data_IF_705672762075
#
_entry.id   IF_705672762075
#
_cell.length_a   1.000
_cell.length_b   1.000
_cell.length_c   1.000
_cell.angle_alpha   90.00
_cell.angle_beta   90.00
_cell.angle_gamma   90.00
#
_symmetry.space_group_name_H-M   'P 1'
#
loop_
_entity.id
_entity.type
_entity.pdbx_description
1 polymer ?
#
# COMPACT_ATOMS: atom_id res chain seq x y z
N UNK A 1 11.90 -7.31 -14.65
CA UNK A 1 12.12 -8.61 -13.59
C UNK A 1 11.31 -7.27 -12.52
N UNK A 2 11.02 -7.84 -11.63
CA UNK A 2 10.45 -7.52 -10.72
C UNK A 2 11.19 -6.35 -9.84
N UNK A 3 11.97 -6.09 -10.30
CA UNK A 3 13.19 -5.29 -9.07
C UNK A 3 13.67 -3.81 -9.18
N UNK A 4 12.41 -3.37 -9.07
CA UNK A 4 12.93 -1.60 -8.95
C UNK A 4 11.06 -1.10 -8.24
N UNK A 5 11.15 0.19 -7.98
CA UNK A 5 9.85 0.68 -7.30
C UNK A 5 10.04 1.89 -8.41
N UNK A 6 10.62 2.31 -9.50
CA UNK A 6 10.18 3.48 -10.22
C UNK A 6 9.48 2.92 -10.88
N UNK A 7 9.48 2.07 -11.65
CA UNK A 7 8.47 1.56 -12.98
C UNK A 7 8.71 1.86 -14.38
N UNK A 8 10.00 2.38 -14.10
CA UNK A 8 10.77 2.42 -15.25
C UNK A 8 10.94 1.34 -16.60
N UNK A 9 10.96 1.23 -17.45
CA UNK A 9 11.14 0.08 -18.40
C UNK A 9 11.88 0.41 -19.52
N UNK A 10 13.20 -0.17 -19.81
CA UNK A 10 13.98 -0.09 -21.30
C UNK A 10 13.49 -0.67 -22.22
N UNK A 11 12.59 -2.13 -22.05
CA UNK A 11 12.74 -2.72 -22.81
C UNK A 11 10.92 -2.73 -23.46
N UNK A 12 9.87 -2.53 -22.98
CA UNK A 12 8.44 -2.16 -22.74
C UNK A 12 7.98 -0.38 -22.97
N UNK A 13 9.20 0.06 -22.69
CA UNK A 13 8.64 1.74 -22.20
C UNK A 13 8.10 1.81 -20.76
N UNK A 14 7.85 3.05 -20.33
CA UNK A 14 7.29 3.56 -18.87
C UNK A 14 6.62 3.65 -18.96
N UNK A 15 5.18 3.24 -18.28
CA UNK A 15 3.77 3.54 -18.57
C UNK A 15 3.61 5.07 -18.29
N UNK A 16 2.62 6.15 -18.79
CA UNK A 16 2.58 7.60 -18.39
C UNK A 16 1.91 7.56 -16.97
N UNK A 17 2.51 8.03 -15.76
CA UNK A 17 1.26 8.30 -14.47
C UNK A 17 0.05 9.31 -14.73
N UNK A 18 -1.23 8.39 -14.29
CA UNK A 18 -2.28 9.46 -14.38
C UNK A 18 -2.26 10.49 -13.42
N UNK A 19 -1.78 10.51 -12.48
CA UNK A 19 -2.26 12.01 -12.00
C UNK A 19 -0.82 12.92 -11.98
N UNK A 20 0.22 12.35 -12.45
CA UNK A 20 1.59 13.36 -12.59
C UNK A 20 2.08 12.89 -13.92
N UNK A 21 1.57 13.33 -15.23
CA UNK A 21 2.02 12.87 -16.44
C UNK A 21 3.36 13.21 -16.62
N UNK A 22 4.67 13.83 -16.01
CA UNK A 22 6.13 13.89 -15.75
C UNK A 22 6.90 13.60 -15.11
N UNK A 23 6.06 12.50 -14.31
CA UNK A 23 6.66 11.64 -13.42
C UNK A 23 6.23 10.15 -13.22
N UNK A 24 7.51 9.45 -12.43
CA UNK A 24 6.98 7.90 -13.01
C UNK A 24 6.14 7.01 -12.27
N UNK A 25 5.35 6.57 -12.80
CA UNK A 25 4.32 5.39 -12.20
C UNK A 25 4.50 4.99 -11.00
N UNK A 26 5.71 4.77 -10.72
CA UNK A 26 6.19 4.09 -9.29
C UNK A 26 6.30 2.14 -9.92
N UNK A 27 6.39 1.42 -9.51
CA UNK A 27 6.54 0.06 -9.71
C UNK A 27 6.95 -0.98 -8.55
N UNK A 28 6.81 -2.43 -8.53
CA UNK A 28 6.87 -2.82 -10.24
C UNK A 28 5.85 -3.32 -10.77
N UNK A 29 4.49 -2.83 -10.06
CA UNK A 29 2.91 -3.36 -10.72
C UNK A 29 2.42 -1.84 -11.29
N UNK A 30 3.61 -1.00 -12.10
CA UNK A 30 3.19 0.14 -12.45
C UNK A 30 2.35 -0.02 -13.60
N UNK A 31 2.13 -1.09 -14.76
CA UNK A 31 0.96 -0.88 -15.67
C UNK A 31 -0.51 -1.35 -15.02
N UNK A 32 -0.40 -2.31 -13.94
CA UNK A 32 -1.36 -1.86 -13.37
C UNK A 32 -2.12 -0.83 -12.36
N UNK A 33 -1.47 -0.62 -11.53
CA UNK A 33 -1.75 1.15 -11.31
C UNK A 33 -2.54 2.09 -12.36
N UNK A 34 -1.33 2.02 -13.53
CA UNK A 34 -1.56 3.18 -14.00
C UNK A 34 -2.95 2.69 -14.90
N UNK A 35 -3.18 1.25 -15.22
CA UNK A 35 -4.40 0.88 -16.10
C UNK A 35 -5.88 1.50 -15.11
N UNK A 36 -5.33 1.09 -13.54
CA UNK A 36 -7.00 1.72 -12.93
C UNK A 36 -6.76 3.21 -12.51
N UNK A 37 -5.69 3.93 -12.36
CA UNK A 37 -5.73 5.06 -12.41
C UNK A 37 -6.18 6.03 -13.54
N UNK A 38 -5.96 5.33 -14.84
CA UNK A 38 -6.42 5.73 -16.01
C UNK A 38 -7.80 5.46 -16.36
N UNK A 39 -8.18 4.98 -15.57
CA UNK A 39 -9.66 4.17 -15.41
C UNK A 39 -9.85 3.04 -16.78
N UNK A 40 -8.87 2.71 -17.29
CA UNK A 40 -9.20 1.90 -18.35
C UNK A 40 -9.94 0.48 -17.83
N UNK A 41 -9.75 0.15 -16.25
CA UNK A 41 -10.26 -0.86 -15.67
C UNK A 41 -11.07 -0.53 -14.00
N UNK A 42 -11.54 -0.95 -13.75
CA UNK A 42 -12.49 -0.85 -12.40
C UNK A 42 -11.64 -1.30 -11.58
N UNK A 43 -10.51 -2.67 -11.46
CA UNK A 43 -9.32 -3.16 -11.03
C UNK A 43 -7.96 -3.49 -11.33
N UNK A 44 -7.11 -4.00 -10.97
CA UNK A 44 -6.08 -5.05 -11.37
C UNK A 44 -5.62 -5.64 -10.27
N UNK A 45 -4.83 -6.68 -10.62
CA UNK A 45 -3.89 -7.44 -9.62
C UNK A 45 -2.31 -6.73 -9.75
N UNK A 46 -1.53 -7.17 -8.92
CA UNK A 46 -0.11 -6.85 -8.34
C UNK A 46 1.04 -7.61 -7.76
N UNK A 47 1.52 -7.94 -7.65
CA UNK A 47 2.69 -8.30 -6.42
C UNK A 47 3.50 -6.86 -5.54
N UNK A 48 3.85 -7.48 -4.34
CA UNK A 48 4.69 -6.46 -3.41
C UNK A 48 5.26 -7.41 -2.66
N UNK A 49 6.39 -7.26 -3.00
CA UNK A 49 8.00 -7.77 -2.78
C UNK A 49 8.47 -7.04 -1.42
N UNK A 50 8.55 -5.50 -1.59
CA UNK A 50 9.10 -4.74 -1.21
C UNK A 50 8.04 -3.40 -0.97
N UNK A 51 6.97 -3.24 -1.36
CA UNK A 51 6.20 -2.15 -1.76
C UNK A 51 5.63 -1.91 -3.26
N UNK A 52 5.90 -2.96 -3.96
CA UNK A 52 5.34 -2.94 -5.71
C UNK A 52 3.69 -2.96 -5.94
N UNK A 53 3.03 -2.62 -4.60
CA UNK A 53 1.94 -2.11 -4.74
C UNK A 53 1.37 -1.05 -4.18
N UNK A 54 1.85 -1.06 -2.77
CA UNK A 54 1.70 0.48 -2.30
C UNK A 54 2.32 1.72 -3.06
N UNK A 55 3.73 1.50 -3.25
CA UNK A 55 4.18 2.11 -4.16
C UNK A 55 3.64 3.09 -5.42
N UNK A 56 3.22 2.26 -6.47
CA UNK A 56 2.35 2.40 -7.67
C UNK A 56 1.69 3.16 -7.15
N UNK A 57 0.27 2.53 -6.20
CA UNK A 57 -0.76 3.03 -5.87
C UNK A 57 -1.24 4.35 -5.56
N UNK A 58 -0.14 4.90 -4.56
CA UNK A 58 0.47 6.13 -3.36
C UNK A 58 0.83 7.20 -5.14
N UNK A 59 1.76 6.38 -5.91
CA UNK A 59 2.22 7.25 -6.44
C UNK A 59 1.15 8.09 -7.63
N UNK A 60 0.31 6.88 -8.39
CA UNK A 60 -1.06 7.36 -9.37
C UNK A 60 -2.18 7.44 -8.43
N UNK A 61 -2.34 7.77 -7.27
CA UNK A 61 -3.41 8.69 -6.86
C UNK A 61 -4.36 7.29 -6.89
N UNK A 62 -4.15 6.01 -6.13
CA UNK A 62 -5.36 5.03 -6.38
C UNK A 62 -5.51 4.42 -4.28
N UNK A 63 -6.07 3.27 -4.37
CA UNK A 63 -5.66 2.19 -3.28
C UNK A 63 -5.38 1.01 -3.85
N UNK A 64 -4.31 0.82 -2.65
CA UNK A 64 -3.56 -0.20 -3.74
C UNK A 64 -3.20 -1.05 -2.17
N UNK A 65 -3.72 -2.39 -1.90
CA UNK A 65 -3.64 -3.25 -0.85
C UNK A 65 -2.66 -4.08 -0.80
N UNK A 66 -1.69 -4.56 0.00
CA UNK A 66 -0.89 -5.70 0.06
C UNK A 66 -1.47 -6.56 1.49
N UNK A 67 -1.99 -7.51 1.21
CA UNK A 67 -2.51 -7.97 2.50
C UNK A 67 -1.65 -9.05 3.29
N UNK A 68 -2.53 -9.79 4.51
CA UNK A 68 -1.08 -10.74 4.85
C UNK A 68 -0.09 -11.65 4.06
N UNK A 69 0.92 -11.79 4.08
CA UNK A 69 1.61 -12.77 3.58
C UNK A 69 1.26 -14.50 3.48
N UNK A 70 0.76 -14.55 2.34
CA UNK A 70 0.12 -16.22 2.05
C UNK A 70 -1.13 -16.17 2.32
N UNK A 71 -2.13 -15.35 2.21
CA UNK A 71 -3.44 -15.06 2.48
C UNK A 71 -4.01 -15.37 1.04
N UNK A 72 -3.22 -14.98 -0.03
CA UNK A 72 -3.68 -15.35 -1.29
C UNK A 72 -2.87 -16.34 -2.01
N UNK A 73 -3.15 -17.15 -2.76
CA UNK A 73 -1.93 -17.98 -2.98
C UNK A 73 -1.18 -17.10 -4.13
N UNK A 74 0.02 -17.30 -4.14
CA UNK A 74 1.15 -17.03 -5.46
C UNK A 74 1.38 -18.34 -6.15
N UNK A 75 0.79 -19.61 -6.57
CA UNK A 75 1.02 -20.22 -7.50
C UNK A 75 0.36 -19.48 -8.68
N UNK A 76 1.51 -19.98 -9.30
CA UNK A 76 1.66 -19.40 -11.05
C UNK A 76 2.17 -18.03 -11.04
N UNK A 77 2.55 -17.23 -10.15
CA UNK A 77 3.03 -15.97 -9.87
C UNK A 77 4.64 -16.32 -10.10
N UNK A 78 5.65 -15.72 -10.84
CA UNK A 78 6.91 -15.77 -10.90
C UNK A 78 7.33 -14.80 -9.78
N UNK A 79 8.33 -16.43 -8.90
CA UNK A 79 8.81 -15.68 -7.83
C UNK A 79 9.98 -14.62 -7.75
N UNK A 80 10.22 -13.57 -7.23
CA UNK A 80 11.06 -12.53 -6.88
C UNK A 80 11.79 -12.85 -5.04
N UNK A 81 11.26 -12.72 -4.36
CA UNK A 81 11.74 -13.35 -2.93
C UNK A 81 10.51 -13.92 -2.35
N UNK A 82 10.31 -15.51 -2.48
CA UNK A 82 8.86 -15.85 -2.24
C UNK A 82 8.68 -15.57 -0.20
N UNK A 83 9.14 -15.80 0.61
CA UNK A 83 8.85 -14.81 1.82
C UNK A 83 8.66 -13.52 1.98
N UNK A 84 8.22 -12.69 1.15
CA UNK A 84 7.90 -11.35 1.13
C UNK A 84 6.93 -11.05 0.04
N UNK A 85 7.21 -12.00 -1.28
CA UNK A 85 5.85 -12.11 -2.67
C UNK A 85 4.91 -12.33 -1.76
N UNK A 86 3.88 -10.71 -2.14
CA UNK A 86 2.50 -10.92 -1.83
C UNK A 86 1.59 -10.80 -2.81
N UNK A 87 0.82 -11.27 -3.17
CA UNK A 87 -0.81 -10.56 -4.03
C UNK A 87 -1.44 -9.58 -3.74
N UNK A 88 -1.41 -9.00 -4.57
CA UNK A 88 -2.09 -7.22 -3.83
C UNK A 88 -2.69 -7.07 -5.26
N UNK A 89 -3.60 -6.03 -4.68
CA UNK A 89 -5.06 -5.43 -5.96
C UNK A 89 -5.08 -3.93 -5.31
N UNK A 90 -5.68 -3.40 -6.71
CA UNK A 90 -5.62 -1.66 -7.01
C UNK A 90 -7.02 -1.29 -7.04
N UNK A 91 -7.32 -0.42 -6.67
CA UNK A 91 -9.09 0.31 -7.24
C UNK A 91 -8.58 1.69 -7.11
N UNK A 92 -9.54 2.56 -7.82
CA UNK A 92 -10.02 3.99 -7.18
C UNK A 92 -11.24 3.94 -6.27
N UNK A 93 -11.59 3.05 -5.85
CA UNK A 93 -12.90 3.66 -4.61
C UNK A 93 -12.83 2.24 -3.65
N UNK A 94 -12.94 2.27 -2.72
CA UNK A 94 -12.75 1.08 -1.52
C UNK A 94 -13.82 0.43 -1.45
N UNK A 95 -15.03 0.73 -2.16
CA UNK A 95 -16.33 -0.59 -2.19
C UNK A 95 -15.62 -1.22 -3.26
N UNK A 96 -15.06 -0.86 -4.73
CA UNK A 96 -14.60 -2.10 -5.31
C UNK A 96 -12.96 -2.73 -4.78
N UNK A 97 -12.35 -2.09 -4.74
CA UNK A 97 -11.07 -2.80 -3.23
C UNK A 97 -12.05 -3.80 -2.53
N UNK A 98 -12.76 -3.82 -1.79
CA UNK A 98 -13.59 -4.24 -0.60
C UNK A 98 -14.27 -6.02 -1.38
N UNK A 99 -14.45 -5.63 -2.53
CA UNK A 99 -15.40 -6.73 -3.56
C UNK A 99 -14.46 -7.53 -3.99
N UNK A 100 -13.24 -7.30 -4.18
CA UNK A 100 -12.14 -8.36 -4.49
C UNK A 100 -11.68 -8.59 -3.92
N UNK A 101 -10.90 -7.96 -2.15
CA UNK A 101 -10.89 -8.83 -1.02
C UNK A 101 -11.77 -9.58 -0.98
N UNK A 102 -13.37 -9.50 -0.84
CA UNK A 102 -14.14 -10.59 -0.73
C UNK A 102 -14.02 -11.90 -1.26
N UNK A 103 -13.51 -11.69 -2.57
CA UNK A 103 -13.57 -12.98 -3.38
C UNK A 103 -11.77 -13.39 -3.28
N UNK A 104 -10.89 -12.67 -3.02
CA UNK A 104 -9.69 -13.24 -3.13
C UNK A 104 -8.79 -13.65 -1.91
N UNK A 105 -9.81 -13.16 -0.89
CA UNK A 105 -9.63 -13.56 0.73
C UNK A 105 -10.42 -14.80 1.39
N UNK A 106 -9.59 -15.43 2.36
CA UNK A 106 -10.61 -16.48 2.93
C UNK A 106 -11.87 -16.03 3.68
N UNK A 107 -13.02 -16.11 3.54
CA UNK A 107 -14.43 -15.82 4.21
C UNK A 107 -14.07 -15.76 5.30
N UNK A 108 -14.08 -14.51 5.77
CA UNK A 108 -13.56 -14.48 7.66
C UNK A 108 -14.90 -13.79 8.01
N UNK A 109 -15.81 -14.08 9.09
CA UNK A 109 -16.79 -13.06 9.65
C UNK A 109 -15.82 -11.96 11.12
N UNK A 110 -15.62 -10.87 9.41
CA UNK A 110 -15.33 -9.84 10.29
C UNK A 110 -16.19 -8.59 10.82
N UNK A 111 -16.21 -8.47 12.02
CA UNK A 111 -16.73 -7.19 12.59
C UNK A 111 -15.78 -6.44 12.52
N UNK A 112 -16.70 -5.55 11.86
CA UNK A 112 -15.89 -3.77 11.87
C UNK A 112 -15.62 -3.35 13.15
N UNK A 113 -13.80 -3.57 13.59
CA UNK A 113 -13.33 -2.89 14.61
C UNK A 113 -12.68 -1.27 14.83
N UNK A 114 -13.19 -0.65 15.44
CA UNK A 114 -12.73 0.69 15.49
C UNK A 114 -11.70 0.52 16.76
N UNK A 115 -10.02 0.93 16.22
CA UNK A 115 -8.52 1.32 16.79
C UNK A 115 -9.00 1.61 17.90
N UNK A 116 -8.83 1.06 19.50
CA UNK A 116 -9.21 1.64 20.65
C UNK A 116 -8.03 2.62 20.69
N UNK A 117 -6.19 2.44 20.26
CA UNK A 117 -5.49 3.04 20.22
C UNK A 117 -4.57 3.61 18.94
N UNK A 118 -3.96 4.03 18.80
CA UNK A 118 -3.46 4.92 17.40
C UNK A 118 -1.71 4.66 18.05
N UNK A 119 -1.00 3.90 17.25
CA UNK A 119 0.50 3.94 17.20
C UNK A 119 1.49 4.56 16.36
N UNK A 120 2.15 5.69 16.15
CA UNK A 120 3.03 6.21 15.23
C UNK A 120 4.93 5.99 15.78
N UNK A 121 4.73 5.29 14.40
CA UNK A 121 6.35 4.79 14.26
C UNK A 121 7.13 5.94 13.93
N UNK A 122 7.58 7.07 14.39
CA UNK A 122 7.85 8.59 14.24
C UNK A 122 9.63 8.25 13.46
N UNK A 123 10.42 7.61 14.15
CA UNK A 123 11.41 7.19 13.39
C UNK A 123 11.21 6.70 11.97
N UNK A 124 10.07 6.20 11.65
CA UNK A 124 10.03 5.89 10.08
C UNK A 124 9.94 6.53 9.31
N UNK A 125 9.48 8.06 9.84
CA UNK A 125 9.29 8.97 9.33
C UNK A 125 10.24 10.36 9.66
N UNK A 126 10.85 10.20 10.16
CA UNK A 126 12.37 11.16 10.43
C UNK A 126 13.15 10.24 9.66
N UNK A 127 13.19 9.22 9.20
CA UNK A 127 13.78 8.82 7.77
C UNK A 127 14.06 9.66 6.32
N UNK A 128 12.67 9.74 6.53
CA UNK A 128 12.27 11.13 5.28
C UNK A 128 12.74 12.23 5.62
N UNK A 129 13.92 13.06 4.52
CA UNK A 129 14.66 14.50 5.15
C UNK A 129 13.72 15.11 5.00
N UNK A 130 13.00 15.44 3.98
CA UNK A 130 12.01 16.84 3.53
C UNK A 130 10.25 16.60 3.85
N UNK A 131 9.85 15.66 3.65
CA UNK A 131 8.71 15.33 3.64
C UNK A 131 8.11 14.29 4.79
N UNK A 132 8.92 13.86 5.74
CA UNK A 132 8.85 13.40 6.98
C UNK A 132 7.79 14.38 7.76
N UNK A 133 7.79 15.54 7.78
CA UNK A 133 6.87 16.34 8.86
C UNK A 133 5.70 16.41 8.57
N UNK A 134 5.65 17.05 7.00
CA UNK A 134 3.92 17.18 5.98
C UNK A 134 3.52 15.58 5.91
N UNK A 135 3.92 14.64 5.88
CA UNK A 135 3.47 13.26 5.51
C UNK A 135 3.21 12.53 6.78
N UNK A 136 3.96 13.21 8.35
CA UNK A 136 3.11 12.12 9.45
C UNK A 136 1.94 13.30 9.37
N UNK A 137 1.99 14.48 9.63
CA UNK A 137 0.88 15.46 9.92
C UNK A 137 -0.12 14.70 8.71
N UNK A 138 -0.47 14.86 7.71
CA UNK A 138 -1.24 14.15 6.11
C UNK A 138 -1.57 12.77 7.49
N UNK A 139 -1.16 12.09 7.75
CA UNK A 139 -1.13 11.24 8.24
C UNK A 139 -2.19 10.86 9.55
N UNK A 140 -2.05 11.29 10.45
CA UNK A 140 -2.61 12.26 11.78
C UNK A 140 -4.14 12.93 11.20
N UNK A 141 -3.99 14.12 10.53
CA UNK A 141 -5.14 14.78 10.14
C UNK A 141 -6.37 13.39 9.48
N UNK A 142 -5.50 12.47 8.74
CA UNK A 142 -6.38 11.17 8.22
C UNK A 142 -6.75 10.53 9.32
N UNK A 143 -6.15 10.10 10.14
CA UNK A 143 -6.77 9.18 11.29
C UNK A 143 -7.40 10.11 12.43
N UNK A 144 -7.61 10.93 12.32
CA UNK A 144 -8.17 11.88 13.35
C UNK A 144 -9.58 12.53 12.90
N UNK A 145 -9.71 12.05 11.45
CA UNK A 145 -10.63 12.21 10.64
C UNK A 145 -11.57 11.25 11.01
N UNK A 146 -11.11 9.80 10.87
CA UNK A 146 -11.89 8.47 10.12
C UNK A 146 -12.34 7.93 11.38
N UNK A 147 -11.21 8.49 12.32
CA UNK A 147 -11.41 7.71 13.84
C UNK A 147 -11.45 9.12 14.89
N UNK A 148 -11.65 9.70 14.46
CA UNK A 148 -11.90 10.72 16.14
C UNK A 148 -11.59 10.62 17.12
N UNK A 149 -10.09 11.13 17.63
CA UNK A 149 -9.40 11.46 18.84
C UNK A 149 -9.53 10.24 19.54
N UNK A 150 -8.90 8.96 18.57
CA UNK A 150 -8.22 7.91 19.58
C UNK A 150 -7.10 8.38 20.41
N UNK A 151 -6.30 7.60 21.87
CA UNK A 151 -4.88 7.93 22.19
C UNK A 151 -4.24 7.54 21.04
N UNK A 152 -3.44 8.72 20.51
CA UNK A 152 -2.60 8.82 19.64
C UNK A 152 -1.19 8.46 20.54
N UNK A 153 -0.60 7.53 20.20
CA UNK A 153 1.16 7.69 20.95
C UNK A 153 2.17 7.45 20.13
N UNK A 154 2.98 8.54 20.07
CA UNK A 154 4.40 8.36 19.20
C UNK A 154 5.11 6.96 19.94
N UNK A 155 6.12 6.52 18.96
CA UNK A 155 6.98 5.92 19.58
C UNK A 155 8.04 5.50 18.57
N UNK A 156 9.30 5.44 18.64
CA UNK A 156 10.52 5.08 18.33
C UNK A 156 10.38 3.36 18.02
N UNK A 157 10.80 2.89 16.76
CA UNK A 157 10.97 1.16 16.43
C UNK A 157 11.78 0.22 17.82
N UNK A 158 12.39 0.97 18.30
CA UNK A 158 13.43 0.14 19.70
C UNK A 158 12.30 0.33 20.95
N UNK A 159 11.29 1.06 20.50
CA UNK A 159 10.03 1.37 21.74
C UNK A 159 8.91 0.51 21.58
N UNK A 160 9.13 -0.43 20.45
CA UNK A 160 7.80 -1.21 19.96
C UNK A 160 8.08 -2.28 20.79
N UNK A 161 9.12 -2.57 21.46
CA UNK A 161 9.63 -4.08 22.53
C UNK A 161 8.98 -3.55 23.75
N UNK A 162 8.51 -2.15 24.10
CA UNK A 162 7.91 -1.74 25.62
C UNK A 162 6.86 -1.58 25.47
N UNK A 163 6.47 -2.22 24.23
CA UNK A 163 4.50 -1.88 24.16
C UNK A 163 3.81 -2.92 24.43
N UNK A 164 4.56 -4.44 24.31
CA UNK A 164 4.27 -5.36 24.32
C UNK A 164 4.12 -6.26 26.38
N UNK A 165 4.45 -5.62 27.29
CA UNK A 165 4.17 -5.41 27.97
C UNK A 165 2.61 -4.57 28.69
N UNK A 166 1.91 -4.50 28.09
CA UNK A 166 0.83 -3.86 28.27
C UNK A 166 -0.56 -4.93 27.88
#
# INVERSE_FOLDING_TARGET
MAYSINGENIHSGTPRNPCAADRVPGGSSSGSAVSVGAMLVDFSLGTDTGGSVRVPASYCGIFGIRPSHGVVSTAGVIPMAQSFDTVGWFARNSSILKKVGEVLLPSQNLHPTRPDQVIIAEDCFKLQDFWGIQSTKAFEDSVKKIYGYTNSRRTMVNGLAQLSQI
#
